data_IF_722726422951
#
_entry.id   IF_722726422951
#
_cell.length_a   1.000
_cell.length_b   1.000
_cell.length_c   1.000
_cell.angle_alpha   90.00
_cell.angle_beta   90.00
_cell.angle_gamma   90.00
#
_symmetry.space_group_name_H-M   'P 1'
#
loop_
_entity.id
_entity.type
_entity.pdbx_description
1 polymer ?
#
# COMPACT_ATOMS: atom_id res chain seq x y z
N UNK A 1 25.04 -4.20 -22.49
CA UNK A 1 23.53 -3.79 -22.24
C UNK A 1 23.34 -3.28 -21.21
N UNK A 2 23.76 -2.42 -20.76
CA UNK A 2 23.27 -1.03 -20.57
C UNK A 2 22.64 -0.55 -19.66
N UNK A 3 22.78 -0.60 -18.99
CA UNK A 3 21.77 0.68 -17.56
C UNK A 3 22.09 2.10 -18.24
N UNK A 4 21.00 2.67 -17.71
CA UNK A 4 21.17 4.44 -17.16
C UNK A 4 20.64 4.38 -15.75
N UNK A 5 21.15 4.41 -14.58
CA UNK A 5 22.37 5.79 -14.22
C UNK A 5 20.92 7.10 -13.72
N UNK A 6 20.97 7.26 -12.63
CA UNK A 6 20.55 9.10 -11.92
C UNK A 6 21.72 9.95 -11.99
N UNK A 7 20.80 10.86 -12.25
CA UNK A 7 21.40 12.18 -12.41
C UNK A 7 20.44 13.60 -12.03
N UNK A 8 21.01 14.25 -10.82
CA UNK A 8 20.71 15.30 -10.42
C UNK A 8 21.55 15.98 -10.99
N UNK A 9 21.22 17.74 -11.46
CA UNK A 9 21.48 18.58 -10.78
C UNK A 9 21.44 19.67 -12.36
N UNK A 10 21.63 20.72 -12.05
CA UNK A 10 21.48 22.51 -12.28
C UNK A 10 20.44 22.81 -11.87
N UNK A 11 20.00 24.19 -10.79
CA UNK A 11 20.86 25.32 -10.58
C UNK A 11 21.31 26.06 -11.29
N UNK A 12 21.02 27.56 -10.91
CA UNK A 12 21.54 28.76 -12.18
C UNK A 12 21.06 29.21 -13.09
N UNK A 13 20.81 30.25 -13.89
CA UNK A 13 20.80 31.75 -13.47
C UNK A 13 20.12 32.85 -13.37
N UNK A 14 20.57 34.12 -12.98
CA UNK A 14 19.57 34.87 -12.70
C UNK A 14 19.68 35.95 -14.24
N UNK A 15 18.73 36.69 -14.97
CA UNK A 15 19.00 37.72 -15.28
C UNK A 15 18.37 39.08 -15.12
N UNK A 16 19.01 40.46 -14.29
CA UNK A 16 18.38 41.61 -14.33
C UNK A 16 18.04 42.27 -15.49
N UNK A 17 17.06 43.21 -15.26
CA UNK A 17 16.96 44.27 -16.42
C UNK A 17 15.94 45.51 -15.54
N UNK A 18 17.08 46.35 -15.06
CA UNK A 18 16.57 47.90 -14.47
C UNK A 18 16.46 48.69 -15.66
N UNK A 19 15.96 49.52 -16.02
CA UNK A 19 15.80 50.81 -16.41
C UNK A 19 15.11 51.79 -15.95
N UNK A 20 15.01 53.03 -15.12
CA UNK A 20 14.73 54.43 -15.24
C UNK A 20 13.49 55.33 -15.57
N UNK A 21 13.11 55.94 -14.89
CA UNK A 21 12.45 57.60 -15.03
C UNK A 21 11.84 57.50 -13.82
N UNK A 22 11.60 58.52 -12.60
CA UNK A 22 11.80 59.63 -13.14
C UNK A 22 10.57 60.80 -13.07
N UNK A 23 10.19 61.12 -11.93
CA UNK A 23 9.17 62.08 -11.80
C UNK A 23 8.33 62.14 -10.55
N UNK A 24 8.25 63.24 -9.58
CA UNK A 24 7.40 63.35 -8.56
C UNK A 24 6.01 64.44 -8.89
N UNK A 25 4.87 63.94 -8.68
CA UNK A 25 4.47 65.30 -8.13
C UNK A 25 3.19 64.54 -6.55
N UNK A 26 3.32 65.40 -5.72
CA UNK A 26 2.54 65.45 -4.49
C UNK A 26 1.14 65.60 -5.01
N UNK A 27 0.01 64.30 -4.41
CA UNK A 27 -1.95 65.07 -4.57
C UNK A 27 -1.97 64.09 -3.42
N UNK A 28 -2.71 65.23 -2.78
CA UNK A 28 -3.63 64.44 -1.72
C UNK A 28 -4.58 63.36 -1.33
N UNK A 29 -4.81 62.80 -0.47
CA UNK A 29 -5.97 62.18 0.10
C UNK A 29 -7.15 62.14 -0.53
N UNK A 30 -8.03 61.31 -0.35
CA UNK A 30 -8.63 60.59 1.20
C UNK A 30 -9.87 59.48 0.40
N UNK A 31 -10.02 58.66 0.97
CA UNK A 31 -11.42 57.54 1.80
C UNK A 31 -11.77 56.93 0.47
N UNK A 32 -11.69 55.53 0.71
CA UNK A 32 -12.67 54.69 1.27
C UNK A 32 -12.61 53.23 1.15
N UNK A 33 -12.64 52.19 2.55
CA UNK A 33 -13.12 51.29 2.14
C UNK A 33 -12.52 50.15 2.19
N UNK A 34 -12.29 48.95 2.45
CA UNK A 34 -12.65 47.97 3.10
C UNK A 34 -11.72 46.55 2.17
N UNK A 35 -10.26 45.99 2.75
CA UNK A 35 -10.03 45.08 3.37
C UNK A 35 -11.21 44.00 2.76
N UNK A 36 -10.67 43.11 2.06
CA UNK A 36 -10.92 41.79 1.43
C UNK A 36 -9.61 41.10 1.12
N UNK A 37 -9.29 40.15 1.92
CA UNK A 37 -8.71 39.09 1.56
C UNK A 37 -8.81 38.25 0.18
N UNK A 38 -7.70 37.87 -0.52
CA UNK A 38 -7.22 36.42 -0.57
C UNK A 38 -5.84 36.32 -1.78
N UNK A 39 -5.19 36.07 -0.83
CA UNK A 39 -3.85 34.92 -0.58
C UNK A 39 -4.55 34.02 -1.49
N UNK A 40 -4.15 34.08 -2.77
CA UNK A 40 -5.00 32.67 -3.61
C UNK A 40 -3.90 31.76 -3.58
N UNK A 41 -4.06 31.46 -2.11
CA UNK A 41 -2.73 29.67 -2.47
C UNK A 41 -3.65 29.35 -3.45
N UNK A 42 -3.07 28.32 -4.56
CA UNK A 42 -2.98 27.54 -5.38
C UNK A 42 -3.13 26.24 -4.80
N UNK A 43 -4.64 26.26 -4.29
CA UNK A 43 -5.16 24.60 -4.26
C UNK A 43 -5.12 23.75 -5.55
N UNK A 44 -4.05 23.29 -5.16
CA UNK A 44 -3.91 22.09 -6.26
C UNK A 44 -4.82 21.62 -6.01
N UNK A 45 -6.06 21.07 -6.59
CA UNK A 45 -6.58 20.10 -6.10
C UNK A 45 -5.88 19.31 -6.50
N UNK A 46 -5.17 18.26 -5.68
CA UNK A 46 -4.31 16.74 -5.44
C UNK A 46 -5.98 16.08 -5.56
N UNK A 47 -6.00 16.17 -7.26
CA UNK A 47 -7.50 15.03 -8.13
C UNK A 47 -6.91 13.93 -7.24
N UNK A 48 -7.50 13.39 -6.00
CA UNK A 48 -7.79 12.17 -5.53
C UNK A 48 -7.38 11.26 -6.43
N UNK A 49 -5.90 10.26 -6.32
CA UNK A 49 -6.06 9.25 -7.36
C UNK A 49 -6.63 8.32 -6.62
N UNK A 50 -7.58 7.17 -6.92
CA UNK A 50 -8.44 6.46 -6.39
C UNK A 50 -8.11 5.38 -7.32
N UNK A 51 -8.01 3.87 -6.80
CA UNK A 51 -7.55 2.83 -7.68
C UNK A 51 -9.12 2.16 -7.62
N UNK A 52 -9.24 1.87 -8.51
CA UNK A 52 -10.65 0.71 -9.00
C UNK A 52 -10.14 -0.29 -10.06
N UNK A 53 -10.90 -1.78 -9.47
CA UNK A 53 -10.76 -2.53 -10.17
C UNK A 53 -10.87 -2.48 -11.81
N UNK A 54 -10.49 -2.68 -12.41
CA UNK A 54 -10.34 -3.14 -13.74
C UNK A 54 -11.19 -4.36 -14.53
N UNK A 55 -11.22 -5.01 -13.83
CA UNK A 55 -11.91 -6.98 -13.63
C UNK A 55 -12.58 -6.93 -12.37
N UNK A 56 -13.25 -8.04 -12.21
CA UNK A 56 -13.71 -8.80 -11.41
C UNK A 56 -12.46 -9.63 -10.63
N UNK A 57 -12.74 -9.38 -9.61
CA UNK A 57 -11.53 -10.23 -8.67
C UNK A 57 -12.51 -10.80 -7.46
N UNK A 58 -12.15 -12.40 -7.67
CA UNK A 58 -12.87 -12.81 -6.86
C UNK A 58 -12.06 -13.03 -4.85
N UNK A 59 -13.02 -13.66 -4.13
CA UNK A 59 -12.62 -13.95 -3.18
C UNK A 59 -11.17 -15.28 -2.93
N UNK A 60 -10.40 -14.62 -2.57
CA UNK A 60 -8.77 -15.55 -1.95
C UNK A 60 -8.05 -14.82 -3.51
N UNK A 61 -8.41 -14.46 -4.30
CA UNK A 61 -7.44 -13.86 -5.35
C UNK A 61 -6.70 -12.49 -4.78
N UNK A 62 -5.37 -12.86 -5.23
CA UNK A 62 -4.44 -11.80 -5.12
C UNK A 62 -4.53 -10.63 -5.69
N UNK A 63 -4.61 -9.28 -5.21
CA UNK A 63 -4.67 -7.63 -6.02
C UNK A 63 -3.15 -7.77 -7.13
N UNK A 64 -3.49 -7.93 -8.04
CA UNK A 64 -1.95 -7.13 -8.65
C UNK A 64 -2.15 -6.11 -9.41
N UNK A 65 -1.39 -5.32 -9.45
CA UNK A 65 -1.23 -4.06 -10.06
C UNK A 65 -1.49 -3.88 -11.55
N UNK A 66 -1.57 -4.98 -12.23
CA UNK A 66 -1.90 -4.64 -14.12
C UNK A 66 -3.85 -5.13 -13.69
N UNK A 67 -4.40 -5.01 -12.36
CA UNK A 67 -5.69 -5.33 -11.81
C UNK A 67 -6.60 -4.16 -11.95
N UNK A 68 -5.63 -3.12 -11.01
CA UNK A 68 -6.33 -1.85 -10.95
C UNK A 68 -5.83 -0.65 -11.99
N UNK A 69 -6.50 0.51 -11.88
CA UNK A 69 -6.83 1.08 -13.00
C UNK A 69 -6.83 2.47 -12.21
N UNK A 70 -5.95 3.66 -12.00
CA UNK A 70 -6.02 4.93 -10.77
C UNK A 70 -6.91 5.72 -11.28
N UNK A 71 -7.64 6.39 -10.83
CA UNK A 71 -8.72 6.89 -11.51
C UNK A 71 -8.75 8.16 -10.44
N UNK A 72 -8.74 9.76 -11.27
CA UNK A 72 -8.81 10.74 -10.64
C UNK A 72 -10.05 10.79 -10.09
N UNK A 73 -10.17 10.85 -8.95
CA UNK A 73 -11.91 11.98 -8.59
C UNK A 73 -12.07 12.89 -8.89
N UNK A 74 -13.35 13.06 -9.18
CA UNK A 74 -13.64 14.27 -9.04
C UNK A 74 -13.47 15.36 -8.17
N UNK A 75 -13.07 16.81 -7.94
CA UNK A 75 -13.15 17.45 -6.34
C UNK A 75 -14.58 17.34 -6.08
N UNK A 76 -14.91 17.50 -4.68
CA UNK A 76 -15.85 16.99 -4.14
C UNK A 76 -16.96 16.19 -3.45
N UNK A 77 -16.52 14.42 -3.47
CA UNK A 77 -17.06 13.96 -2.85
C UNK A 77 -16.30 12.93 -1.55
N UNK A 78 -17.01 13.36 -0.73
CA UNK A 78 -16.40 12.68 0.53
C UNK A 78 -16.10 11.46 0.79
N UNK A 79 -14.70 11.43 1.30
CA UNK A 79 -14.07 9.93 1.49
C UNK A 79 -14.72 9.25 2.79
N UNK A 80 -14.85 8.10 2.74
CA UNK A 80 -15.30 7.35 3.38
C UNK A 80 -13.53 6.95 3.98
N UNK A 81 -13.41 6.91 5.55
CA UNK A 81 -12.19 6.79 5.67
C UNK A 81 -11.45 5.56 5.50
N UNK A 82 -12.53 4.45 5.01
CA UNK A 82 -11.98 3.13 4.65
C UNK A 82 -12.18 2.71 3.87
N UNK A 83 -11.39 3.35 2.93
CA UNK A 83 -11.30 3.31 1.28
C UNK A 83 -9.36 3.11 1.18
N UNK A 84 -9.07 2.54 0.08
CA UNK A 84 -7.88 2.19 0.18
C UNK A 84 -7.21 2.95 -1.16
N UNK A 85 -6.23 3.77 -0.94
CA UNK A 85 -6.36 4.84 -2.57
C UNK A 85 -4.96 5.17 -2.89
N UNK A 86 -4.23 4.04 -2.47
CA UNK A 86 -2.44 4.03 -3.08
C UNK A 86 -2.19 2.44 -3.33
N UNK A 87 -1.73 2.84 -4.79
CA UNK A 87 -1.44 1.55 -5.01
C UNK A 87 -0.92 0.74 -4.49
N UNK A 88 0.25 0.93 -3.68
CA UNK A 88 0.90 0.43 -2.41
C UNK A 88 0.56 -0.49 -1.45
N UNK A 89 -0.53 0.20 -1.07
CA UNK A 89 -1.52 -0.49 0.01
C UNK A 89 -2.49 -1.35 -0.28
N UNK A 90 -2.70 -1.40 -2.05
CA UNK A 90 -3.51 -3.21 -2.21
C UNK A 90 -2.53 -3.97 -3.04
N UNK A 91 -0.97 -3.67 -3.56
CA UNK A 91 -0.45 -4.43 -3.96
C UNK A 91 -0.03 -5.67 -3.57
N UNK A 92 -0.22 -6.89 -3.53
CA UNK A 92 -0.03 -8.67 -2.90
C UNK A 92 -0.72 -8.50 -2.01
N UNK A 93 -2.32 -7.73 -1.86
CA UNK A 93 -3.38 -7.39 -1.05
C UNK A 93 -4.19 -9.38 -1.50
N UNK A 94 -5.01 -9.86 -0.46
CA UNK A 94 -5.60 -10.74 -1.12
C UNK A 94 -7.28 -10.20 -0.74
N UNK A 95 -8.20 -10.67 -1.89
CA UNK A 95 -9.22 -10.21 -1.75
C UNK A 95 -10.18 -10.93 -0.54
N UNK A 96 -10.63 -10.11 0.30
CA UNK A 96 -11.91 -10.90 1.21
C UNK A 96 -13.06 -11.34 0.48
N UNK A 97 -13.75 -10.38 -0.18
CA UNK A 97 -14.98 -10.18 -0.80
C UNK A 97 -14.99 -10.18 -2.63
N UNK A 98 -15.94 -10.73 -3.63
CA UNK A 98 -15.97 -10.28 -4.41
C UNK A 98 -16.06 -8.58 -4.81
N UNK A 99 -14.22 -8.09 -5.53
CA UNK A 99 -14.17 -6.90 -6.11
C UNK A 99 -15.15 -6.46 -7.87
N UNK A 100 -15.87 -5.39 -7.62
CA UNK A 100 -16.66 -5.57 -9.19
C UNK A 100 -15.83 -4.11 -9.46
N UNK A 101 -15.24 -4.76 -11.04
CA UNK A 101 -15.24 -3.27 -11.92
C UNK A 101 -15.52 -2.02 -11.50
N UNK A 102 -14.62 -0.70 -11.61
CA UNK A 102 -15.18 0.30 -11.48
C UNK A 102 -15.88 1.00 -9.91
N UNK A 103 -15.88 -0.14 -8.81
CA UNK A 103 -15.92 0.33 -7.15
C UNK A 103 -15.08 0.64 -6.88
N UNK A 104 -14.88 1.35 -5.38
CA UNK A 104 -14.25 2.02 -4.41
C UNK A 104 -14.07 0.54 -3.79
N UNK A 105 -12.66 0.32 -3.83
CA UNK A 105 -11.91 -1.05 -2.53
C UNK A 105 -11.60 -0.26 -1.67
N UNK A 106 -12.77 -0.99 -0.29
CA UNK A 106 -12.50 -0.71 1.14
C UNK A 106 -11.25 -1.67 1.34
N UNK A 107 -11.00 -0.85 2.56
CA UNK A 107 -10.28 -1.73 3.55
C UNK A 107 -10.20 -2.62 4.19
N UNK A 108 -11.63 -2.78 4.50
CA UNK A 108 -12.12 -3.78 5.23
C UNK A 108 -12.36 -5.58 4.12
N UNK A 109 -11.96 -5.24 2.83
CA UNK A 109 -12.37 -5.82 2.17
C UNK A 109 -10.97 -6.80 1.42
N UNK A 110 -9.90 -6.50 2.25
CA UNK A 110 -9.08 -6.45 1.29
C UNK A 110 -8.19 -7.05 2.87
N UNK A 111 -7.10 -8.30 2.89
CA UNK A 111 -6.30 -8.68 3.62
C UNK A 111 -4.60 -8.88 3.25
N UNK A 112 -3.42 -8.92 4.29
CA UNK A 112 -2.46 -9.44 3.76
C UNK A 112 -2.39 -10.86 2.89
N UNK A 113 -2.07 -11.25 2.48
CA UNK A 113 -1.28 -12.83 1.32
C UNK A 113 -1.03 -13.47 3.05
N UNK A 114 -1.81 -14.74 2.74
CA UNK A 114 -1.14 -15.44 3.67
C UNK A 114 0.11 -15.94 3.19
N UNK A 115 1.53 -16.50 4.18
CA UNK A 115 2.42 -16.89 3.34
C UNK A 115 2.18 -18.76 3.72
N UNK A 116 0.85 -19.40 4.69
CA UNK A 116 0.74 -20.43 4.52
C UNK A 116 -0.76 -20.42 4.16
N UNK A 117 -1.35 -21.08 3.27
CA UNK A 117 -2.76 -21.51 2.86
C UNK A 117 -2.89 -22.44 3.80
N UNK A 118 -4.27 -22.52 4.17
CA UNK A 118 -4.99 -23.65 4.74
C UNK A 118 -4.92 -24.95 3.70
N UNK A 119 -4.49 -26.06 4.50
CA UNK A 119 -4.61 -27.00 3.57
C UNK A 119 -3.08 -27.70 2.80
N UNK A 120 -2.21 -26.57 2.60
CA UNK A 120 -0.97 -26.08 1.87
C UNK A 120 0.08 -27.11 2.73
N UNK A 121 1.02 -28.12 2.05
CA UNK A 121 2.59 -28.95 2.03
C UNK A 121 3.40 -27.95 2.85
N UNK A 122 3.51 -28.01 3.92
CA UNK A 122 4.66 -27.23 4.58
C UNK A 122 6.01 -28.33 5.39
N UNK A 123 6.99 -27.41 4.99
CA UNK A 123 8.28 -28.11 6.16
C UNK A 123 7.94 -27.43 7.54
N UNK A 124 8.25 -28.76 8.43
CA UNK A 124 8.71 -28.31 10.06
C UNK A 124 9.41 -28.48 10.22
N UNK A 125 9.98 -27.37 10.96
CA UNK A 125 11.43 -27.82 11.80
C UNK A 125 11.14 -27.90 13.23
N UNK A 126 11.63 -28.92 14.19
CA UNK A 126 11.84 -29.25 15.35
C UNK A 126 13.23 -28.70 15.80
N UNK A 127 13.03 -28.03 16.63
CA UNK A 127 14.31 -27.64 17.14
C UNK A 127 14.64 -27.41 18.99
N UNK A 128 15.65 -28.47 19.07
CA UNK A 128 15.90 -28.51 20.65
C UNK A 128 17.29 -29.01 21.18
N UNK A 129 17.57 -27.59 21.42
CA UNK A 129 19.23 -27.58 21.26
C UNK A 129 20.08 -28.00 20.13
N UNK A 130 20.71 -28.87 19.97
CA UNK A 130 21.89 -29.14 19.02
C UNK A 130 20.56 -30.57 18.07
N UNK A 131 19.26 -30.93 18.17
CA UNK A 131 18.90 -31.36 17.87
C UNK A 131 17.83 -30.99 16.84
N UNK A 132 17.94 -30.78 15.51
CA UNK A 132 16.75 -30.45 14.32
C UNK A 132 15.95 -31.92 13.91
N UNK A 133 14.90 -31.78 14.01
CA UNK A 133 14.44 -33.07 13.06
C UNK A 133 13.34 -32.19 12.10
N UNK A 134 13.33 -32.43 11.04
CA UNK A 134 12.46 -32.56 9.91
C UNK A 134 11.25 -33.24 9.14
N UNK A 135 10.25 -32.38 9.00
CA UNK A 135 9.24 -33.68 8.83
C UNK A 135 8.16 -32.31 7.93
N UNK A 136 7.74 -33.20 6.93
CA UNK A 136 6.52 -32.63 6.21
C UNK A 136 4.91 -32.30 6.94
N UNK A 137 4.02 -31.65 7.20
CA UNK A 137 2.60 -31.28 7.57
C UNK A 137 1.95 -31.03 6.55
N UNK A 138 0.82 -30.59 7.07
CA UNK A 138 -0.52 -30.52 6.40
C UNK A 138 -1.11 -29.31 7.36
N UNK A 139 -1.07 -27.87 6.78
CA UNK A 139 -1.31 -26.69 7.63
C UNK A 139 -2.79 -26.73 7.76
N UNK A 140 -3.51 -26.61 8.98
CA UNK A 140 -4.63 -26.49 9.43
C UNK A 140 -5.64 -25.58 9.44
N UNK A 141 -4.79 -24.35 9.36
CA UNK A 141 -5.23 -23.12 9.89
C UNK A 141 -3.97 -22.17 8.64
N UNK A 142 -4.64 -21.42 7.82
CA UNK A 142 -3.70 -20.09 7.26
C UNK A 142 -3.15 -19.33 8.27
N UNK A 143 -1.59 -19.14 7.79
CA UNK A 143 -1.42 -18.42 8.68
C UNK A 143 -0.01 -17.36 8.14
N UNK A 144 0.22 -16.11 8.58
CA UNK A 144 1.27 -15.34 8.15
C UNK A 144 2.69 -15.27 8.95
N UNK A 145 3.70 -14.73 8.65
CA UNK A 145 5.43 -14.73 9.13
C UNK A 145 5.11 -14.49 10.50
N UNK A 146 4.99 -15.11 11.42
CA UNK A 146 5.35 -15.11 13.19
C UNK A 146 4.29 -15.54 13.97
N UNK A 147 3.11 -15.83 12.82
CA UNK A 147 1.69 -16.31 13.49
C UNK A 147 1.87 -17.61 14.03
N UNK A 148 1.28 -18.59 15.08
CA UNK A 148 0.87 -19.81 15.35
C UNK A 148 -0.28 -20.84 14.86
N UNK A 149 0.27 -21.33 13.95
CA UNK A 149 -0.79 -22.37 13.46
C UNK A 149 -0.92 -23.29 13.77
N UNK A 150 -1.66 -23.98 14.00
CA UNK A 150 -1.82 -25.79 13.55
C UNK A 150 -1.76 -26.78 12.65
N UNK A 151 -1.15 -27.26 12.65
CA UNK A 151 -0.76 -28.48 11.34
C UNK A 151 -0.66 -29.39 11.83
N UNK A 152 -1.23 -30.56 10.90
CA UNK A 152 -0.77 -32.23 10.94
C UNK A 152 0.51 -32.57 10.22
N UNK A 153 1.07 -33.65 11.12
CA UNK A 153 1.87 -34.03 10.40
C UNK A 153 1.26 -35.13 9.27
N UNK A 154 2.00 -35.55 8.28
CA UNK A 154 1.07 -36.23 7.40
C UNK A 154 1.55 -37.81 7.21
N UNK A 155 3.14 -38.14 7.93
CA UNK A 155 3.41 -39.36 8.20
C UNK A 155 2.33 -40.13 9.65
N UNK A 156 2.77 -39.38 10.61
CA UNK A 156 2.30 -39.52 11.99
C UNK A 156 0.41 -39.04 12.03
N UNK A 157 -0.27 -38.56 11.46
CA UNK A 157 -1.36 -37.72 11.67
C UNK A 157 -1.56 -37.04 12.59
N UNK A 158 -0.50 -36.79 13.76
CA UNK A 158 -0.33 -36.25 14.61
C UNK A 158 -0.66 -34.23 14.78
N UNK A 159 -0.97 -34.16 15.16
CA UNK A 159 -1.95 -32.12 15.26
C UNK A 159 -0.85 -31.58 16.34
N UNK A 160 -0.08 -30.52 15.69
CA UNK A 160 0.62 -29.86 16.23
C UNK A 160 0.62 -28.38 16.42
N UNK A 161 1.32 -27.63 17.27
CA UNK A 161 1.34 -25.94 16.78
C UNK A 161 2.66 -25.60 16.32
N UNK A 162 2.48 -24.95 15.48
CA UNK A 162 4.19 -24.11 15.29
C UNK A 162 4.29 -22.85 14.85
N UNK A 163 5.14 -22.29 15.04
CA UNK A 163 5.59 -20.78 14.03
C UNK A 163 6.10 -20.95 13.10
N UNK A 164 4.86 -20.08 12.24
CA UNK A 164 5.41 -19.72 10.76
C UNK A 164 6.69 -18.78 10.25
N UNK A 165 7.65 -19.08 9.73
CA UNK A 165 9.08 -18.91 9.44
C UNK A 165 8.74 -17.90 8.31
N UNK A 166 8.80 -16.68 7.94
CA UNK A 166 9.58 -15.79 6.82
C UNK A 166 9.74 -16.40 5.85
N UNK A 167 10.33 -17.60 5.36
CA UNK A 167 10.83 -18.89 4.32
C UNK A 167 9.26 -19.64 3.84
N UNK A 168 8.41 -19.37 4.87
CA UNK A 168 7.02 -20.30 4.81
C UNK A 168 7.28 -21.80 5.36
N UNK A 169 8.42 -21.73 6.07
CA UNK A 169 8.34 -23.44 7.15
C UNK A 169 8.19 -23.35 8.46
N UNK A 170 7.72 -24.09 8.97
CA UNK A 170 7.20 -23.73 10.43
C UNK A 170 8.45 -24.22 11.04
N UNK A 171 8.42 -23.32 12.85
CA UNK A 171 9.20 -23.76 13.22
C UNK A 171 8.60 -24.36 14.72
N UNK A 172 8.98 -25.40 15.45
CA UNK A 172 7.77 -25.75 16.72
C UNK A 172 9.27 -26.41 17.36
N UNK A 173 8.65 -25.59 18.78
CA UNK A 173 9.56 -25.60 20.00
C UNK A 173 9.20 -26.32 21.16
N UNK A 174 9.75 -27.25 21.47
CA UNK A 174 9.11 -27.71 22.79
C UNK A 174 9.11 -26.93 23.83
N UNK A 175 7.72 -26.37 24.23
CA UNK A 175 7.47 -26.19 25.43
C UNK A 175 7.30 -26.56 26.78
#
# INVERSE_FOLDING_TARGET
>A
MVSPAFRSALCRTALMLALVAGGVPAFAQESADQQTSTQVASSQATGEIVLIPNRVIYPGEMIDTGALKPVTLLPGKHRPDAVATQAMELQGKVAKRTLLPGRYIPVAAIRDAWLVEQGADVQVYFIAGDLTISATAVSLQPGAAGDLIKVRNTDSGKIFSGTVMADGTIRVSAS
#
